data_IF_082075858834
#
_entry.id   IF_082075858834
#
_cell.length_a   1.000
_cell.length_b   1.000
_cell.length_c   1.000
_cell.angle_alpha   90.00
_cell.angle_beta   90.00
_cell.angle_gamma   90.00
#
_symmetry.space_group_name_H-M   'P 1'
#
loop_
_entity.id
_entity.type
_entity.pdbx_description
1 polymer ?
#
# COMPACT_ATOMS: atom_id res chain seq x y z
N UNK A 1 24.12 -7.67 -1.33
CA UNK A 1 22.86 -6.28 -2.02
C UNK A 1 22.20 -7.36 -2.67
N UNK A 2 20.61 -7.67 -2.32
CA UNK A 2 20.21 -8.08 -2.88
C UNK A 2 19.87 -7.17 -4.31
N UNK A 3 19.97 -8.23 -5.61
CA UNK A 3 19.71 -7.62 -7.09
C UNK A 3 18.09 -7.33 -6.53
N UNK A 4 17.47 -5.85 -6.47
CA UNK A 4 16.26 -5.25 -6.81
C UNK A 4 16.10 -5.17 -8.08
N UNK A 5 14.77 -5.49 -8.67
CA UNK A 5 14.39 -5.27 -9.61
C UNK A 5 14.87 -3.46 -10.19
N UNK A 6 15.14 -3.27 -11.25
CA UNK A 6 15.79 -2.00 -11.60
C UNK A 6 15.15 -0.60 -11.86
N UNK A 7 13.84 -1.03 -11.30
CA UNK A 7 12.58 0.17 -10.79
C UNK A 7 13.00 0.29 -9.74
N UNK A 8 12.99 -0.23 -8.75
CA UNK A 8 13.67 -0.05 -7.23
C UNK A 8 14.57 0.50 -6.94
N UNK A 9 15.34 0.05 -7.61
CA UNK A 9 17.27 0.87 -7.67
C UNK A 9 16.73 2.17 -8.18
N UNK A 10 16.27 2.55 -9.19
CA UNK A 10 15.88 3.93 -9.44
C UNK A 10 14.93 4.81 -8.11
N UNK A 11 13.86 4.24 -7.52
CA UNK A 11 13.36 4.39 -6.60
C UNK A 11 14.51 4.76 -5.23
N UNK A 12 15.23 4.10 -4.45
CA UNK A 12 15.85 4.48 -3.56
C UNK A 12 16.77 5.31 -4.16
N UNK A 13 17.36 5.70 -5.81
CA UNK A 13 18.25 6.50 -6.34
C UNK A 13 17.64 8.13 -5.95
N UNK A 14 16.54 7.85 -6.04
CA UNK A 14 15.56 9.06 -6.42
C UNK A 14 15.35 10.06 -4.79
N UNK A 15 15.11 8.98 -3.96
CA UNK A 15 14.84 8.87 -2.57
C UNK A 15 16.57 10.27 -1.92
N UNK A 16 17.29 9.10 -2.41
CA UNK A 16 18.85 9.34 -1.67
C UNK A 16 19.23 10.69 -2.30
N UNK A 17 19.05 11.07 -3.51
CA UNK A 17 19.71 12.26 -4.36
C UNK A 17 18.50 13.54 -3.85
N UNK A 18 17.37 12.97 -3.23
CA UNK A 18 16.69 14.36 -3.02
C UNK A 18 16.74 14.65 -1.62
N UNK A 19 17.33 13.91 -1.05
CA UNK A 19 17.88 13.48 0.56
C UNK A 19 19.31 14.43 0.58
N UNK A 20 20.40 13.94 -0.30
CA UNK A 20 21.57 14.69 -0.06
C UNK A 20 21.37 16.10 -0.67
N UNK A 21 20.28 16.81 -1.72
CA UNK A 21 19.72 17.90 -1.33
C UNK A 21 19.34 19.17 -0.82
N UNK A 22 19.17 18.23 0.67
CA UNK A 22 18.38 18.82 1.17
C UNK A 22 17.00 18.93 1.64
N UNK A 23 16.31 18.37 0.75
CA UNK A 23 14.98 18.43 1.11
C UNK A 23 14.50 17.01 1.21
N UNK A 24 12.96 17.32 1.56
CA UNK A 24 12.08 16.13 2.50
C UNK A 24 11.52 15.39 1.59
N UNK A 25 11.54 14.52 1.62
CA UNK A 25 11.12 12.91 0.44
C UNK A 25 9.54 12.31 1.61
N UNK A 26 8.99 12.48 0.90
CA UNK A 26 7.33 11.52 1.39
C UNK A 26 7.33 10.48 0.73
N UNK A 27 7.00 9.16 0.74
CA UNK A 27 6.54 8.28 0.33
C UNK A 27 5.33 7.03 0.60
N UNK A 28 4.82 7.13 -0.26
CA UNK A 28 3.06 6.45 -0.41
C UNK A 28 3.38 5.17 -0.92
N UNK A 29 2.46 4.44 0.22
CA UNK A 29 2.47 2.57 -0.50
C UNK A 29 0.64 2.61 -0.07
N UNK A 30 0.77 1.61 -0.79
CA UNK A 30 -0.72 1.35 -0.91
C UNK A 30 -0.68 -0.68 -0.83
N UNK A 31 -1.36 -0.98 0.35
CA UNK A 31 -1.42 -2.02 0.82
C UNK A 31 -2.38 -2.80 0.38
N UNK A 32 -2.77 -4.32 0.59
CA UNK A 32 -3.81 -5.21 -0.25
C UNK A 32 -4.57 -4.67 -1.28
N UNK A 33 -3.68 -4.33 -2.65
CA UNK A 33 -4.12 -4.60 -4.00
C UNK A 33 -4.29 -6.34 -4.55
N UNK A 34 -5.56 -5.97 -5.01
CA UNK A 34 -6.01 -7.52 -5.61
C UNK A 34 -4.18 -8.18 -6.23
N UNK A 35 -4.77 -9.48 -5.41
CA UNK A 35 -3.38 -10.30 -5.98
C UNK A 35 -2.56 -10.13 -4.47
N UNK A 36 -2.11 -9.33 -4.20
CA UNK A 36 -1.22 -9.33 -3.38
C UNK A 36 -1.15 -10.14 -1.94
N UNK A 37 -0.56 -11.23 -1.74
CA UNK A 37 0.09 -11.91 -0.47
C UNK A 37 0.43 -11.29 0.53
N UNK A 38 0.12 -11.57 2.45
CA UNK A 38 0.43 -11.21 3.21
C UNK A 38 2.34 -10.93 2.99
N UNK A 39 2.53 -12.00 2.31
CA UNK A 39 4.59 -12.00 2.50
C UNK A 39 4.57 -10.59 1.40
N UNK A 40 4.19 -10.11 -0.02
CA UNK A 40 4.43 -9.21 -0.63
C UNK A 40 3.78 -8.01 0.29
N UNK A 41 2.73 -7.73 0.77
CA UNK A 41 2.82 -6.57 1.98
C UNK A 41 4.05 -6.24 2.71
N UNK A 42 4.11 -7.66 3.21
CA UNK A 42 5.31 -7.62 4.08
C UNK A 42 6.50 -7.23 3.95
N UNK A 43 6.49 -7.27 2.56
CA UNK A 43 8.00 -7.07 1.48
C UNK A 43 7.82 -5.40 1.25
N UNK A 44 6.97 -5.02 0.64
CA UNK A 44 6.73 -3.71 0.83
C UNK A 44 6.71 -2.80 1.76
N UNK A 45 6.41 -3.18 2.95
CA UNK A 45 6.80 -2.40 4.57
C UNK A 45 8.18 -2.77 4.03
N UNK A 46 8.96 -3.86 4.49
CA UNK A 46 10.38 -3.70 4.51
C UNK A 46 11.53 -2.49 3.44
N UNK A 47 10.99 -2.59 2.07
CA UNK A 47 11.16 -1.51 1.00
C UNK A 47 10.95 -0.05 1.62
N UNK A 48 10.08 0.26 2.38
CA UNK A 48 9.88 1.71 2.72
C UNK A 48 10.78 1.58 3.66
N UNK A 49 11.08 0.73 4.48
CA UNK A 49 12.41 1.01 6.02
C UNK A 49 13.60 1.35 5.13
N UNK A 50 13.60 0.61 4.40
CA UNK A 50 14.62 0.31 3.58
C UNK A 50 14.97 1.75 2.80
N UNK A 51 14.47 2.43 1.73
CA UNK A 51 14.46 3.45 1.26
C UNK A 51 14.34 4.70 2.02
N UNK A 52 14.14 4.28 4.15
CA UNK A 52 14.14 5.51 4.54
C UNK A 52 13.79 6.63 4.19
N UNK A 53 12.47 7.24 3.82
CA UNK A 53 12.15 8.78 3.58
C UNK A 53 12.40 9.54 5.15
N UNK A 54 11.97 10.83 4.41
CA UNK A 54 11.71 11.51 5.56
C UNK A 54 10.26 11.08 6.71
N UNK A 55 9.28 10.75 5.72
CA UNK A 55 7.80 10.48 6.26
C UNK A 55 7.72 8.87 5.37
N UNK A 56 6.82 8.30 5.49
CA UNK A 56 5.92 7.05 5.09
C UNK A 56 4.61 6.99 5.42
N UNK A 57 3.76 7.41 3.94
CA UNK A 57 2.35 7.35 4.30
C UNK A 57 2.40 5.78 4.02
N UNK A 58 1.44 5.04 4.38
CA UNK A 58 0.65 3.71 4.13
C UNK A 58 -0.66 3.72 3.81
N UNK A 59 -1.67 3.30 3.16
CA UNK A 59 -2.77 3.57 2.65
C UNK A 59 -3.22 1.66 2.43
N UNK A 60 -4.56 1.64 2.78
CA UNK A 60 -5.52 0.42 2.31
C UNK A 60 -5.53 0.80 1.02
N UNK A 61 -5.84 -0.07 -0.13
CA UNK A 61 -6.37 -0.49 -1.11
C UNK A 61 -8.11 -0.39 -1.63
N UNK A 62 -8.16 1.26 -1.97
CA UNK A 62 -9.83 1.23 -1.61
C UNK A 62 -10.42 1.46 -3.07
N UNK A 63 -11.38 1.27 -3.18
CA UNK A 63 -12.24 0.58 -4.54
C UNK A 63 -13.00 2.02 -4.80
N UNK A 64 -12.54 3.08 -5.02
CA UNK A 64 -13.27 4.64 -5.35
C UNK A 64 -14.59 3.92 -6.41
N UNK A 65 -15.81 4.78 -6.23
CA UNK A 65 -16.57 4.85 -7.44
C UNK A 65 -16.34 5.21 -8.68
N UNK A 66 -16.86 4.60 -9.72
CA UNK A 66 -16.28 5.07 -11.11
C UNK A 66 -14.68 5.07 -11.59
N UNK A 67 -14.36 4.34 -10.86
CA UNK A 67 -12.53 3.26 -10.91
C UNK A 67 -12.94 2.20 -11.44
N UNK A 68 -11.85 1.97 -12.46
CA UNK A 68 -12.19 0.17 -13.09
C UNK A 68 -11.88 -0.51 -11.88
N UNK A 69 -11.06 -0.11 -10.64
CA UNK A 69 -10.94 -0.99 -9.69
C UNK A 69 -12.60 -1.51 -8.82
N UNK A 70 -13.59 -0.57 -8.94
CA UNK A 70 -14.73 -0.34 -8.15
C UNK A 70 -15.58 -1.15 -8.90
N UNK A 71 -15.37 -1.13 -10.45
CA UNK A 71 -16.24 -2.10 -10.92
C UNK A 71 -16.22 -3.52 -11.09
N UNK A 72 -14.54 -3.52 -11.13
CA UNK A 72 -13.85 -5.04 -10.93
C UNK A 72 -14.80 -5.38 -9.35
N UNK A 73 -14.23 -4.88 -8.37
CA UNK A 73 -14.58 -5.16 -6.81
C UNK A 73 -15.96 -5.94 -6.86
N UNK A 74 -17.05 -4.96 -7.71
CA UNK A 74 -18.45 -4.96 -7.78
C UNK A 74 -18.75 -6.45 -8.47
N UNK A 75 -18.20 -6.42 -9.58
CA UNK A 75 -18.63 -7.72 -10.81
C UNK A 75 -18.06 -8.62 -9.88
N UNK A 76 -17.05 -8.80 -9.03
CA UNK A 76 -16.31 -10.14 -8.49
C UNK A 76 -17.20 -10.23 -6.65
N UNK A 77 -17.88 -9.62 -6.43
CA UNK A 77 -18.32 -9.80 -5.27
C UNK A 77 -17.14 -9.44 -3.86
N UNK A 78 -16.67 -8.60 -4.49
CA UNK A 78 -15.20 -8.53 -3.12
C UNK A 78 -15.28 -6.99 -2.51
N UNK A 79 -16.40 -6.46 -2.60
CA UNK A 79 -17.12 -4.95 -2.10
C UNK A 79 -17.29 -5.57 -0.43
N UNK A 80 -16.46 -4.78 0.73
CA UNK A 80 -17.32 -5.14 1.84
C UNK A 80 -18.73 -4.05 2.04
N UNK A 81 -18.46 -3.26 1.79
CA UNK A 81 -19.68 -2.19 2.19
C UNK A 81 -19.85 -1.48 0.82
N UNK A 82 -20.53 -0.82 0.82
CA UNK A 82 -21.23 0.20 -0.34
C UNK A 82 -21.42 1.49 0.73
N UNK A 83 -20.87 1.56 2.25
CA UNK A 83 -21.45 2.86 2.92
C UNK A 83 -19.64 3.80 2.40
N UNK A 84 -20.03 4.40 1.44
CA UNK A 84 -19.49 5.84 1.32
C UNK A 84 -18.08 6.62 2.33
N UNK A 85 -18.91 6.78 3.19
CA UNK A 85 -18.07 7.50 4.36
C UNK A 85 -17.16 6.51 5.04
N UNK A 86 -17.17 5.24 5.37
CA UNK A 86 -16.44 4.57 5.17
C UNK A 86 -14.71 4.39 4.31
N UNK A 87 -14.64 4.87 3.42
CA UNK A 87 -13.84 4.50 1.45
C UNK A 87 -12.93 6.37 1.87
N UNK A 88 -11.94 5.86 3.74
CA UNK A 88 -10.98 6.55 4.08
C UNK A 88 -9.80 6.40 4.01
N UNK A 89 -9.35 5.22 3.27
CA UNK A 89 -8.47 4.44 2.75
C UNK A 89 -7.70 3.78 4.32
N UNK A 90 -8.08 3.53 5.41
CA UNK A 90 -7.19 3.47 6.48
C UNK A 90 -8.13 2.28 7.38
N UNK A 91 -9.39 1.56 6.18
CA UNK A 91 -10.16 0.77 6.63
C UNK A 91 -10.46 0.09 5.57
N UNK A 92 -10.25 -1.46 5.69
CA UNK A 92 -11.14 -2.32 4.63
C UNK A 92 -12.04 -2.20 4.16
N UNK A 93 -11.79 -1.74 2.91
CA UNK A 93 -13.65 -1.84 1.87
C UNK A 93 -13.40 -2.83 0.94
N UNK A 94 -12.51 -3.68 0.83
CA UNK A 94 -12.56 -4.87 -0.12
C UNK A 94 -12.28 -5.87 -0.01
N UNK A 95 -12.17 -7.37 0.02
CA UNK A 95 -11.86 -8.49 0.39
C UNK A 95 -10.73 -8.67 -0.95
N UNK A 96 -9.49 -9.11 -0.13
CA UNK A 96 -8.74 -9.53 -0.50
C UNK A 96 -8.28 -11.39 -0.70
N UNK A 97 -8.28 -12.02 -1.89
CA UNK A 97 -8.71 -13.75 -1.63
C UNK A 97 -7.44 -13.96 -0.98
N UNK A 98 -7.23 -14.85 0.00
CA UNK A 98 -5.86 -15.37 1.03
C UNK A 98 -5.26 -14.06 2.16
N UNK A 99 -5.98 -13.02 2.20
CA UNK A 99 -5.92 -12.01 3.31
C UNK A 99 -7.34 -11.59 4.18
N UNK A 100 -7.78 -12.17 4.94
CA UNK A 100 -8.43 -11.95 6.11
C UNK A 100 -8.84 -10.34 6.10
N UNK A 101 -10.05 -9.30 6.19
CA UNK A 101 -9.69 -7.93 6.79
C UNK A 101 -8.68 -7.80 8.40
N UNK A 102 -8.93 -8.74 8.82
CA UNK A 102 -8.68 -8.57 10.26
C UNK A 102 -7.01 -8.53 10.35
N UNK A 103 -6.29 -9.50 9.47
CA UNK A 103 -5.19 -9.54 8.85
C UNK A 103 -4.16 -7.81 8.46
N UNK A 104 -5.29 -7.79 7.20
CA UNK A 104 -4.92 -6.53 6.67
C UNK A 104 -4.82 -5.34 7.60
N UNK A 105 -5.77 -5.17 8.49
CA UNK A 105 -5.27 -4.51 9.07
C UNK A 105 -4.87 -4.26 10.24
N UNK A 106 -4.23 -5.78 10.72
CA UNK A 106 -3.22 -5.51 11.78
C UNK A 106 -1.72 -5.27 11.20
N UNK A 107 -1.63 -5.70 9.87
CA UNK A 107 -0.47 -5.42 9.10
C UNK A 107 -0.59 -3.83 8.77
N UNK A 108 -1.02 -3.25 8.69
CA UNK A 108 -1.58 -1.62 8.68
C UNK A 108 -1.44 -1.23 9.81
N UNK A 109 -1.63 -1.60 10.91
CA UNK A 109 -1.51 -1.00 12.15
C UNK A 109 -0.16 -0.91 12.94
N UNK A 110 0.61 -2.40 12.71
CA UNK A 110 1.86 -2.42 13.55
C UNK A 110 2.67 -1.73 13.08
N UNK A 111 2.50 -1.33 11.70
CA UNK A 111 3.62 -0.97 10.70
C UNK A 111 3.48 0.85 10.57
N UNK A 112 2.66 1.19 11.20
CA UNK A 112 2.32 2.86 11.02
C UNK A 112 2.59 3.79 12.52
N UNK A 113 2.76 2.99 13.55
CA UNK A 113 3.16 3.70 14.83
C UNK A 113 4.42 4.23 14.70
#
# INVERSE_FOLDING_TARGET
MENLPLWLARIEKAVETTKRAGLNTLASFILGVPGETSAMIKDTIKFARRLNPKYAQFTLCTPYPGTRLFELAKEKGMLITSDWRRYTTVEPIMHIPGITAEELKKLFIVYIV
#
